data_IF_920308308045
#
_entry.id   IF_920308308045
#
_cell.length_a   1.000
_cell.length_b   1.000
_cell.length_c   1.000
_cell.angle_alpha   90.00
_cell.angle_beta   90.00
_cell.angle_gamma   90.00
#
_symmetry.space_group_name_H-M   'P 1'
#
loop_
_entity.id
_entity.type
_entity.pdbx_description
1 polymer ?
#
# COMPACT_ATOMS: atom_id res chain seq x y z
N UNK A 1 -1.49 -4.30 10.91
CA UNK A 1 -0.55 -2.74 10.82
C UNK A 1 0.12 -3.31 8.99
N UNK A 2 0.17 -2.12 8.68
CA UNK A 2 1.11 -1.95 7.65
C UNK A 2 2.20 -1.58 7.49
N UNK A 3 3.35 -2.34 7.17
CA UNK A 3 4.68 -2.17 7.41
C UNK A 3 5.40 -2.67 5.86
N UNK A 4 6.68 -1.93 5.75
CA UNK A 4 7.34 -2.38 4.25
C UNK A 4 7.28 -4.17 4.30
N UNK A 5 7.12 -4.39 3.34
CA UNK A 5 7.07 -6.14 3.06
C UNK A 5 6.17 -6.78 3.29
N UNK A 6 4.88 -5.76 3.40
CA UNK A 6 3.92 -6.46 3.72
C UNK A 6 3.04 -6.81 2.26
N UNK A 7 2.08 -7.27 2.43
CA UNK A 7 1.01 -7.79 1.12
C UNK A 7 0.22 -7.68 1.30
N UNK A 8 -0.44 -6.61 0.61
CA UNK A 8 -1.99 -6.11 0.46
C UNK A 8 -2.87 -6.55 -0.58
N UNK A 9 -3.66 -6.25 -0.53
CA UNK A 9 -4.75 -6.65 -1.87
C UNK A 9 -5.57 -5.06 -1.83
N UNK A 10 -5.48 -4.38 -3.27
CA UNK A 10 -6.57 -2.81 -3.21
C UNK A 10 -7.59 -3.44 -4.24
N UNK A 11 -8.81 -2.95 -4.25
CA UNK A 11 -10.21 -2.86 -4.92
C UNK A 11 -9.55 -2.99 -6.34
N UNK A 12 -8.93 -1.74 -6.65
CA UNK A 12 -8.63 -1.96 -8.16
C UNK A 12 -7.53 -2.13 -9.07
N UNK A 13 -6.26 -2.01 -8.05
CA UNK A 13 -4.92 -2.53 -8.55
C UNK A 13 -4.80 -3.96 -8.35
N UNK A 14 -5.38 -4.83 -7.28
CA UNK A 14 -4.96 -6.09 -6.90
C UNK A 14 -4.16 -6.46 -5.86
N UNK A 15 -3.29 -7.32 -5.77
CA UNK A 15 -2.15 -7.60 -5.49
C UNK A 15 -1.28 -6.72 -4.94
N UNK A 16 -0.59 -6.43 -3.74
CA UNK A 16 0.82 -5.24 -3.95
C UNK A 16 2.02 -5.79 -2.84
N UNK A 17 3.07 -5.49 -2.93
CA UNK A 17 3.95 -5.61 -1.92
C UNK A 17 4.37 -3.87 -1.33
N UNK A 18 4.00 -3.64 -0.04
CA UNK A 18 4.31 -2.13 0.30
C UNK A 18 6.17 -2.43 0.19
N UNK A 19 6.51 -1.01 -0.50
CA UNK A 19 8.32 -1.33 -0.82
C UNK A 19 8.91 -0.16 0.44
N UNK A 20 7.54 1.64 0.42
CA UNK A 20 8.18 1.85 1.79
C UNK A 20 6.93 2.80 1.99
N UNK A 21 7.40 3.46 3.45
CA UNK A 21 6.10 3.78 4.25
C UNK A 21 6.99 5.18 4.90
N UNK A 22 6.26 6.17 4.22
CA UNK A 22 6.92 7.91 4.70
C UNK A 22 5.75 8.68 5.19
N UNK A 23 5.42 9.99 5.69
CA UNK A 23 4.82 10.53 6.49
C UNK A 23 4.40 9.97 8.08
N UNK A 24 3.49 10.74 8.49
CA UNK A 24 2.91 10.24 9.90
C UNK A 24 1.48 10.79 10.00
N UNK A 25 0.88 10.33 10.66
CA UNK A 25 -0.60 10.48 10.83
C UNK A 25 -1.12 10.43 9.73
N UNK A 26 -2.35 11.47 9.53
CA UNK A 26 -3.29 11.28 8.44
C UNK A 26 -2.37 11.49 6.91
N UNK A 27 -0.93 11.52 7.39
CA UNK A 27 -0.08 12.62 6.23
C UNK A 27 0.40 11.12 5.44
N UNK A 28 0.18 9.64 6.04
CA UNK A 28 1.13 8.39 5.74
C UNK A 28 1.00 8.51 4.55
N UNK A 29 2.38 7.80 3.74
CA UNK A 29 1.84 7.29 2.53
C UNK A 29 2.43 5.95 2.05
N UNK A 30 1.95 4.88 1.54
CA UNK A 30 2.90 3.68 0.86
C UNK A 30 3.18 3.84 -0.10
N UNK A 31 4.68 2.93 -0.75
CA UNK A 31 4.49 3.13 -2.11
C UNK A 31 4.33 1.51 -2.30
N UNK A 32 2.95 0.93 -2.93
CA UNK A 32 3.00 -0.39 -3.16
C UNK A 32 3.72 -0.66 -4.61
N UNK A 33 4.02 -1.62 -4.99
CA UNK A 33 4.63 -2.63 -5.93
C UNK A 33 3.42 -3.56 -6.28
N UNK A 34 2.12 -2.93 -7.04
CA UNK A 34 1.06 -3.51 -7.78
C UNK A 34 1.43 -4.98 -8.55
N UNK A 35 1.30 -6.10 -9.04
CA UNK A 35 1.72 -7.34 -9.29
C UNK A 35 1.49 -6.74 -11.18
N UNK A 36 0.08 -6.01 -11.53
CA UNK A 36 -0.70 -5.98 -12.26
C UNK A 36 -0.28 -4.27 -12.78
N UNK A 37 -0.20 -3.34 -11.88
CA UNK A 37 -0.13 -1.99 -11.86
C UNK A 37 1.16 -1.02 -11.81
N UNK A 38 2.07 -1.80 -11.32
CA UNK A 38 3.27 -1.22 -11.20
C UNK A 38 3.11 -0.43 -10.07
N UNK A 39 4.46 0.28 -10.00
CA UNK A 39 4.45 1.16 -8.54
C UNK A 39 3.57 2.00 -8.22
N UNK A 40 2.55 2.42 -7.44
CA UNK A 40 1.93 3.54 -6.82
C UNK A 40 2.31 4.13 -5.55
N UNK A 41 1.78 5.21 -4.93
CA UNK A 41 2.23 6.06 -4.01
C UNK A 41 0.76 6.17 -3.52
N UNK A 42 -0.11 5.96 -2.52
CA UNK A 42 -1.24 6.22 -1.83
C UNK A 42 -1.19 6.53 -0.65
N UNK A 43 -2.33 7.45 -0.17
CA UNK A 43 -2.36 7.92 1.33
C UNK A 43 -2.90 7.00 1.94
N UNK A 44 -2.91 6.38 2.89
CA UNK A 44 -2.97 5.20 3.38
C UNK A 44 -4.66 5.59 4.19
N UNK A 45 -4.64 7.19 4.34
CA UNK A 45 -5.85 7.68 5.36
C UNK A 45 -7.37 7.07 4.10
N UNK A 46 -6.88 7.23 2.95
CA UNK A 46 -7.80 6.91 2.20
C UNK A 46 -7.67 5.42 0.93
N UNK A 47 -6.83 5.09 1.20
CA UNK A 47 -6.50 3.69 0.55
C UNK A 47 -6.76 2.34 1.50
N UNK A 48 -7.94 1.77 0.87
CA UNK A 48 -8.73 0.83 1.36
C UNK A 48 -8.13 -0.51 1.23
N UNK A 49 -7.03 -0.76 2.00
CA UNK A 49 -6.27 -2.00 1.87
C UNK A 49 -6.06 -2.76 2.31
N UNK A 50 -6.43 -4.35 1.92
CA UNK A 50 -6.73 -5.38 2.97
C UNK A 50 -5.33 -6.24 2.77
N UNK A 51 -4.81 -6.53 4.06
CA UNK A 51 -3.41 -7.17 4.19
C UNK A 51 -4.16 -8.50 4.52
N UNK A 52 -3.19 -9.50 3.48
CA UNK A 52 -3.21 -10.92 2.99
C UNK A 52 -1.93 -11.53 4.12
N UNK A 53 -1.26 -11.17 4.83
CA UNK A 53 0.01 -11.97 5.32
C UNK A 53 0.00 -12.19 6.93
#
# INVERSE_FOLDING_TARGET
NLSVGTIVEHVRFGKGNITKIEGVGADTKAEINFANGGLKKLLLRFAKLKVLD
#
